data_IF_408364972042
#
_entry.id   IF_408364972042
#
_cell.length_a   1.000
_cell.length_b   1.000
_cell.length_c   1.000
_cell.angle_alpha   90.00
_cell.angle_beta   90.00
_cell.angle_gamma   90.00
#
_symmetry.space_group_name_H-M   'P 1'
#
loop_
_entity.id
_entity.type
_entity.pdbx_description
1 polymer ?
#
# COMPACT_ATOMS: atom_id res chain seq x y z
N UNK A 1 17.46 1.87 7.47
CA UNK A 1 17.73 0.81 6.31
C UNK A 1 16.47 0.22 5.71
N UNK A 2 15.79 -0.69 6.83
CA UNK A 2 14.18 -1.47 6.33
C UNK A 2 13.58 -0.52 5.57
N UNK A 3 13.58 0.68 6.22
CA UNK A 3 11.49 1.15 5.82
C UNK A 3 12.77 1.95 4.40
N UNK A 4 13.79 2.53 4.30
CA UNK A 4 14.74 3.09 2.83
C UNK A 4 14.09 1.91 1.64
N UNK A 5 14.55 0.52 2.16
CA UNK A 5 14.73 -0.68 1.12
C UNK A 5 13.17 -0.59 0.65
N UNK A 6 12.23 -0.53 1.43
CA UNK A 6 10.73 -0.79 1.49
C UNK A 6 10.33 0.03 0.59
N UNK A 7 10.71 1.01 0.87
CA UNK A 7 10.17 2.75 -0.14
C UNK A 7 10.96 1.90 -1.53
N UNK A 8 12.35 1.68 -1.43
CA UNK A 8 12.73 1.50 -3.00
C UNK A 8 12.10 0.27 -3.76
N UNK A 9 11.91 0.10 -3.07
CA UNK A 9 10.81 -1.46 -4.17
C UNK A 9 9.22 -0.77 -4.06
N UNK A 10 8.68 -0.57 -2.87
CA UNK A 10 7.46 0.06 -3.46
C UNK A 10 7.25 0.97 -4.70
N UNK A 11 8.42 2.02 -4.37
CA UNK A 11 7.98 3.23 -5.26
C UNK A 11 8.75 3.02 -6.96
N UNK A 12 9.26 1.32 -7.17
CA UNK A 12 9.90 0.82 -8.34
C UNK A 12 9.60 0.31 -8.84
N UNK A 13 8.42 -0.67 -8.24
CA UNK A 13 7.58 -1.51 -8.62
C UNK A 13 6.13 -0.69 -9.20
N UNK A 14 5.22 -0.28 -8.15
CA UNK A 14 4.37 0.05 -8.43
C UNK A 14 3.70 1.22 -9.44
N UNK A 15 3.97 1.22 -10.85
CA UNK A 15 3.57 2.07 -11.80
C UNK A 15 2.41 2.60 -11.91
N UNK A 16 1.28 1.31 -11.66
CA UNK A 16 -0.29 0.99 -11.38
C UNK A 16 -0.86 0.50 -11.08
N UNK A 17 -2.52 0.63 -10.08
CA UNK A 17 -2.81 -0.58 -9.47
C UNK A 17 -3.66 -1.04 -10.68
N UNK A 18 -3.45 -2.54 -11.04
CA UNK A 18 -4.08 -3.14 -11.62
C UNK A 18 -4.74 -4.65 -10.76
N UNK A 19 -4.30 -4.48 -9.21
CA UNK A 19 -5.06 -5.58 -8.25
C UNK A 19 -6.35 -5.74 -8.33
N UNK A 20 -7.33 -6.59 -9.16
CA UNK A 20 -8.12 -6.45 -8.72
C UNK A 20 -8.59 -6.96 -6.72
N UNK A 21 -9.44 -6.00 -6.59
CA UNK A 21 -10.10 -5.70 -5.28
C UNK A 21 -11.08 -6.84 -4.56
N UNK A 22 -11.80 -6.73 -3.41
CA UNK A 22 -13.02 -7.28 -3.17
C UNK A 22 -14.04 -6.98 -4.14
N UNK A 23 -14.74 -8.32 -4.71
CA UNK A 23 -16.37 -7.32 -5.11
C UNK A 23 -17.23 -6.88 -4.27
N UNK A 24 -17.20 -7.32 -2.75
CA UNK A 24 -17.67 -6.62 -1.56
C UNK A 24 -17.40 -5.33 -0.85
N UNK A 25 -18.07 -4.84 -1.09
CA UNK A 25 -18.14 -3.29 0.26
C UNK A 25 -18.40 -3.48 1.57
N UNK A 26 -17.59 -3.39 2.12
CA UNK A 26 -17.63 -3.42 3.70
C UNK A 26 -17.56 -1.67 4.04
N UNK A 27 -18.86 -1.33 5.21
CA UNK A 27 -18.22 0.03 5.54
C UNK A 27 -17.47 0.01 6.63
N UNK A 28 -16.51 1.30 6.36
CA UNK A 28 -15.18 1.41 6.87
C UNK A 28 -13.74 1.31 6.05
N UNK A 29 -13.83 0.79 5.13
CA UNK A 29 -12.90 0.20 3.75
C UNK A 29 -11.97 2.09 3.27
N UNK A 30 -12.55 2.58 3.36
CA UNK A 30 -12.28 3.80 3.30
C UNK A 30 -11.33 4.98 4.26
N UNK A 31 -11.32 4.45 5.83
CA UNK A 31 -10.49 4.69 6.50
C UNK A 31 -9.09 3.87 6.77
N UNK A 32 -9.02 2.34 6.28
CA UNK A 32 -7.96 1.90 6.07
C UNK A 32 -7.32 2.18 5.19
N UNK A 33 -8.06 2.81 4.04
CA UNK A 33 -7.39 3.09 2.58
C UNK A 33 -6.56 4.81 3.19
N UNK A 34 -7.55 5.74 3.50
CA UNK A 34 -6.44 6.82 3.98
C UNK A 34 -5.40 6.93 5.16
N UNK A 35 -5.50 6.01 5.91
CA UNK A 35 -4.78 5.35 7.00
C UNK A 35 -3.03 4.73 6.21
N UNK A 36 -3.24 3.55 5.21
CA UNK A 36 -2.04 3.34 4.90
C UNK A 36 -1.59 4.58 3.70
N UNK A 37 -2.38 5.26 3.49
CA UNK A 37 -1.65 6.29 2.71
C UNK A 37 -1.38 7.45 3.03
N UNK A 38 -1.76 8.20 4.16
CA UNK A 38 -1.01 8.83 4.89
C UNK A 38 0.47 8.06 5.63
N UNK A 39 0.47 7.20 5.53
CA UNK A 39 2.03 5.82 6.16
C UNK A 39 2.66 5.99 4.79
N UNK A 40 2.18 5.41 3.85
CA UNK A 40 2.82 5.91 2.66
C UNK A 40 3.43 7.20 1.87
N UNK A 41 2.83 8.06 1.98
CA UNK A 41 3.02 9.08 1.99
C UNK A 41 4.04 9.83 2.85
N UNK A 42 3.80 9.65 3.91
CA UNK A 42 5.09 10.33 5.36
C UNK A 42 6.20 9.17 4.99
N UNK A 43 6.11 8.39 4.81
CA UNK A 43 7.96 7.51 3.70
C UNK A 43 8.26 7.96 2.83
N UNK A 44 7.56 8.08 1.63
CA UNK A 44 7.71 8.78 0.32
C UNK A 44 8.45 10.44 0.74
N UNK A 45 7.52 10.81 1.44
CA UNK A 45 8.51 12.66 1.51
C UNK A 45 9.60 12.48 2.26
N UNK A 46 10.13 11.69 3.64
CA UNK A 46 11.54 11.32 4.29
C UNK A 46 12.35 10.60 3.42
N UNK A 47 12.20 10.00 2.01
CA UNK A 47 12.76 9.42 1.35
C UNK A 47 13.08 10.37 0.34
N UNK A 48 12.59 10.96 -0.18
CA UNK A 48 12.97 12.26 -1.34
C UNK A 48 13.64 13.20 -0.54
N UNK A 49 13.33 13.41 0.91
CA UNK A 49 14.49 14.56 1.75
C UNK A 49 15.82 13.99 1.84
N UNK A 50 15.83 13.06 2.15
CA UNK A 50 17.22 12.04 2.15
C UNK A 50 17.79 11.05 1.04
N UNK A 51 17.53 11.25 -0.02
CA UNK A 51 17.96 11.23 -1.04
C UNK A 51 18.46 12.50 -2.22
N UNK A 52 19.24 11.93 -2.69
CA UNK A 52 20.59 12.58 -3.51
C UNK A 52 19.75 13.14 -4.60
N UNK A 53 19.57 14.88 -4.61
CA UNK A 53 19.03 15.57 -5.91
C UNK A 53 19.04 14.92 -7.04
N UNK A 54 20.51 13.91 -7.47
CA UNK A 54 20.58 13.84 -8.67
C UNK A 54 20.01 12.25 -9.10
N UNK A 55 19.22 11.84 -8.04
CA UNK A 55 18.22 10.41 -7.81
C UNK A 55 16.75 11.05 -9.20
N UNK A 56 17.16 9.98 -9.84
CA UNK A 56 15.22 9.85 -10.38
C UNK A 56 14.26 9.75 -9.51
N UNK A 57 14.61 9.42 -8.52
CA UNK A 57 13.42 9.54 -7.55
C UNK A 57 12.85 10.98 -7.10
N UNK A 58 13.73 12.19 -7.55
CA UNK A 58 13.08 13.66 -7.51
C UNK A 58 12.14 13.68 -8.32
N UNK A 59 11.86 13.53 -9.34
CA UNK A 59 10.66 13.47 -10.10
C UNK A 59 9.66 12.98 -10.11
N UNK A 60 9.19 11.81 -9.06
CA UNK A 60 8.26 11.26 -8.65
C UNK A 60 7.42 12.29 -7.36
N UNK A 61 6.10 12.22 -8.20
CA UNK A 61 5.76 13.38 -6.70
C UNK A 61 5.05 11.88 -5.41
N UNK A 62 5.11 12.55 -4.46
CA UNK A 62 5.28 11.30 -2.94
C UNK A 62 4.03 11.10 -2.94
N UNK A 63 2.93 11.84 -3.25
CA UNK A 63 1.78 11.93 -2.89
C UNK A 63 1.03 10.78 -3.75
N UNK A 64 1.07 11.15 -5.34
CA UNK A 64 0.90 9.80 -6.04
C UNK A 64 1.54 8.46 -6.07
N UNK A 65 2.76 8.46 -5.15
CA UNK A 65 3.45 7.58 -4.80
C UNK A 65 2.65 6.68 -3.72
N UNK A 66 2.47 7.95 -2.57
CA UNK A 66 1.76 7.17 -1.41
C UNK A 66 0.26 6.62 -1.74
N UNK A 67 -0.58 7.14 -2.65
CA UNK A 67 -1.68 6.84 -2.78
C UNK A 67 -2.19 5.63 -3.80
N UNK A 68 -0.76 5.27 -4.47
CA UNK A 68 -0.33 4.02 -5.22
C UNK A 68 -0.39 2.76 -4.26
N UNK A 69 0.06 3.05 -3.49
CA UNK A 69 1.06 2.20 -2.38
C UNK A 69 -0.27 1.57 -1.68
N UNK A 70 -0.67 2.80 -1.35
CA UNK A 70 -1.91 2.58 0.01
C UNK A 70 -3.27 1.92 -0.82
N UNK A 71 -3.40 2.41 -2.07
CA UNK A 71 -4.41 1.76 -2.90
C UNK A 71 -4.11 0.11 -3.14
N UNK A 72 -2.50 -0.21 -3.47
CA UNK A 72 -2.36 -1.47 -4.09
C UNK A 72 -2.65 -2.29 -2.70
N UNK A 73 -2.27 -2.25 -1.42
CA UNK A 73 -2.14 -3.03 -0.39
C UNK A 73 -3.58 -2.81 0.52
N UNK A 74 -4.27 -2.03 0.07
CA UNK A 74 -6.01 -1.77 0.20
C UNK A 74 -6.46 -3.08 -0.70
N UNK A 75 -6.37 -2.89 -1.57
CA UNK A 75 -7.43 -4.10 -2.62
C UNK A 75 -6.49 -5.35 -2.51
N UNK A 76 -5.44 -5.75 -2.26
CA UNK A 76 -5.07 -7.29 -2.43
C UNK A 76 -5.53 -7.43 -0.75
N UNK A 77 -5.67 -6.73 0.15
CA UNK A 77 -5.65 -7.08 1.70
C UNK A 77 -7.66 -6.89 1.28
N UNK A 78 -8.20 -6.97 0.65
CA UNK A 78 -9.61 -6.91 0.79
C UNK A 78 -9.89 -8.18 -0.39
N UNK A 79 -9.12 -8.14 -1.03
CA UNK A 79 -9.28 -9.50 -2.16
C UNK A 79 -9.17 -10.81 -1.09
N UNK A 80 -8.12 -11.11 -0.50
CA UNK A 80 -7.00 -12.02 0.93
C UNK A 80 -8.49 -12.28 2.03
N UNK A 81 -9.26 -11.27 2.22
CA UNK A 81 -10.23 -11.26 3.06
C UNK A 81 -11.40 -11.61 2.80
N UNK A 82 -11.69 -11.15 0.95
CA UNK A 82 -12.81 -12.09 0.63
C UNK A 82 -12.62 -13.50 -0.24
N UNK A 83 -11.67 -13.81 -0.38
CA UNK A 83 -10.85 -14.83 -0.54
C UNK A 83 -11.31 -16.15 0.55
N UNK A 84 -11.23 -15.36 1.95
CA UNK A 84 -11.31 -16.06 3.20
C UNK A 84 -13.14 -16.13 3.60
N UNK A 85 -13.77 -14.92 3.57
CA UNK A 85 -14.75 -14.93 4.31
C UNK A 85 -15.84 -14.96 2.85
N UNK A 86 -16.29 -14.29 2.19
CA UNK A 86 -16.85 -14.10 1.05
C UNK A 86 -17.65 -13.12 1.25
N UNK A 87 -18.96 -13.75 1.30
CA UNK A 87 -20.28 -12.91 1.59
C UNK A 87 -20.37 -12.62 3.10
N UNK A 88 -19.21 -13.37 3.77
CA UNK A 88 -19.33 -12.61 5.39
C UNK A 88 -18.15 -11.44 5.29
N UNK A 89 -17.76 -11.07 4.89
CA UNK A 89 -16.22 -10.55 4.73
C UNK A 89 -16.62 -8.84 5.58
N UNK A 90 -15.73 -8.72 6.19
CA UNK A 90 -16.17 -7.41 7.15
C UNK A 90 -14.59 -6.83 7.21
N UNK A 91 -14.83 -5.24 7.46
CA UNK A 91 -13.48 -4.43 7.65
C UNK A 91 -12.77 -4.94 8.60
N UNK A 92 -13.21 -6.09 9.78
CA UNK A 92 -11.74 -6.64 10.27
C UNK A 92 -11.34 -7.66 9.80
N UNK A 93 -11.95 -8.26 9.13
CA UNK A 93 -11.27 -9.37 8.27
C UNK A 93 -10.10 -8.43 7.10
N UNK A 94 -10.26 -7.25 6.64
CA UNK A 94 -9.61 -6.66 5.97
C UNK A 94 -8.03 -5.97 6.78
N UNK A 95 -8.47 -5.89 7.69
CA UNK A 95 -6.97 -5.57 9.16
C UNK A 95 -6.31 -6.38 9.02
N UNK A 96 -6.97 -7.57 9.47
CA UNK A 96 -6.29 -8.92 9.96
C UNK A 96 -4.95 -8.73 8.82
N UNK A 97 -5.85 -9.36 7.32
CA UNK A 97 -4.86 -8.93 6.35
C UNK A 97 -4.08 -8.35 5.76
N UNK A 98 -3.95 -7.18 6.24
CA UNK A 98 -2.58 -6.12 5.85
C UNK A 98 -1.39 -6.24 6.70
N UNK A 99 -1.29 -7.15 7.31
CA UNK A 99 0.30 -7.64 7.64
C UNK A 99 0.73 -8.55 6.08
N UNK A 100 0.11 -9.86 5.88
CA UNK A 100 -0.24 -10.59 5.13
C UNK A 100 0.01 -9.58 3.52
N UNK A 101 -1.15 -8.61 3.20
CA UNK A 101 -0.90 -8.10 1.96
C UNK A 101 0.44 -6.95 1.65
N UNK A 102 1.28 -6.45 2.76
CA UNK A 102 2.13 -5.53 3.27
C UNK A 102 3.05 -6.32 2.94
N UNK A 103 3.53 -8.23 3.23
CA UNK A 103 4.45 -8.60 2.80
C UNK A 103 4.60 -9.31 1.40
N UNK A 104 3.40 -9.59 0.84
CA UNK A 104 3.00 -9.89 -0.73
C UNK A 104 3.61 -8.45 -1.48
N UNK A 105 3.92 -7.63 -0.75
CA UNK A 105 3.93 -5.76 -1.74
C UNK A 105 5.55 -5.62 -1.45
N UNK A 106 6.18 -5.51 -0.32
CA UNK A 106 6.96 -5.87 0.09
C UNK A 106 8.08 -7.08 1.08
N UNK A 107 8.39 -7.69 0.89
CA UNK A 107 9.05 -8.99 1.59
C UNK A 107 9.71 -8.35 2.71
N UNK A 108 9.67 -8.97 3.91
CA UNK A 108 10.42 -8.58 4.95
C UNK A 108 11.57 -10.02 4.85
N UNK A 109 12.50 -9.73 4.02
CA UNK A 109 14.00 -10.78 3.67
C UNK A 109 14.96 -9.92 4.69
#
# INVERSE_FOLDING_TARGET
MFVTLLIMVIMHAVKSVSIYGSPRRCGGQGDILSGSVAVFLSWARQHIIAADPNSNLSCKNPAVLGCVAGSAMMRKAASLAFCHKKRSTVTGDIIECLGESLEDICPAT
#
